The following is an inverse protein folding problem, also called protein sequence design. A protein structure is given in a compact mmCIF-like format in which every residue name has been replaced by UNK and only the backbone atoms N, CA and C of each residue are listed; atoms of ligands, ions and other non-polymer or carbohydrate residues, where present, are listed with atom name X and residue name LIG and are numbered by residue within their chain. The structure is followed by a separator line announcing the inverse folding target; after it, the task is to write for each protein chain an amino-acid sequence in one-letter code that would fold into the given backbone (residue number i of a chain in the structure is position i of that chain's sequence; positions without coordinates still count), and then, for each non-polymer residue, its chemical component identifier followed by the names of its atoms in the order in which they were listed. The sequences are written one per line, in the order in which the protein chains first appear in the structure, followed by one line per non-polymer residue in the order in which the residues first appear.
data_IF_515359547000
#
_entry.id   IF_515359547000
#
_cell.length_a   1.000
_cell.length_b   1.000
_cell.length_c   1.000
_cell.angle_alpha   90.00
_cell.angle_beta   90.00
_cell.angle_gamma   90.00
#
_symmetry.space_group_name_H-M   'P 1'
#
loop_
_entity.id
_entity.type
_entity.pdbx_description
1 polymer ?
#
# COMPACT_ATOMS: atom_id res chain seq x y z
N UNK A 1 -6.56 -9.04 -7.48
CA UNK A 1 -6.77 -7.79 -7.16
C UNK A 1 -7.58 -7.39 -6.14
N UNK A 2 -6.62 -6.81 -5.08
CA UNK A 2 -7.51 -6.69 -4.44
C UNK A 2 -9.26 -5.61 -3.72
N UNK A 3 -9.87 -5.86 -3.09
CA UNK A 3 -11.18 -5.27 -3.31
C UNK A 3 -11.52 -3.83 -3.70
N UNK A 4 -10.40 -3.45 -2.36
CA UNK A 4 -10.53 -1.74 -2.50
C UNK A 4 -8.52 -1.89 -2.06
N UNK A 5 -8.37 -0.03 -2.35
CA UNK A 5 -7.36 0.29 -1.98
C UNK A 5 -7.41 1.75 -1.07
N UNK A 6 -6.71 2.29 -0.25
CA UNK A 6 -6.65 3.35 0.17
C UNK A 6 -5.53 4.26 -0.71
N UNK A 7 -5.38 5.78 -0.88
CA UNK A 7 -4.65 6.09 -1.73
C UNK A 7 -4.21 7.15 -0.98
N UNK A 8 -2.80 7.87 -1.32
CA UNK A 8 -2.48 9.11 -0.73
C UNK A 8 -3.01 10.11 -2.06
N UNK A 9 -3.95 11.21 -1.91
CA UNK A 9 -3.96 12.13 -2.62
C UNK A 9 -2.18 13.04 -2.27
N UNK A 10 -1.34 12.76 -3.77
CA UNK A 10 -0.26 13.82 -3.40
C UNK A 10 -0.24 14.91 -3.32
N UNK A 11 0.51 15.99 -2.40
CA UNK A 11 0.53 17.60 -2.98
C UNK A 11 1.79 17.58 -4.00
N UNK A 12 1.66 19.05 -4.20
CA UNK A 12 2.03 19.45 -5.16
C UNK A 12 3.55 18.70 -5.34
N UNK A 13 4.85 18.95 -4.43
CA UNK A 13 5.93 18.48 -4.35
C UNK A 13 5.83 17.40 -4.61
N UNK A 14 4.96 16.02 -4.28
CA UNK A 14 5.04 14.70 -4.05
C UNK A 14 4.26 14.33 -5.64
N UNK A 15 3.72 15.17 -6.18
CA UNK A 15 2.96 14.97 -7.25
C UNK A 15 4.00 15.52 -8.54
N UNK A 16 5.04 16.35 -8.47
CA UNK A 16 6.14 16.81 -9.62
C UNK A 16 6.85 15.83 -9.45
N UNK A 17 7.55 15.01 -8.49
CA UNK A 17 8.18 13.87 -8.82
C UNK A 17 7.62 12.76 -9.10
N UNK A 18 6.01 12.77 -8.86
CA UNK A 18 5.30 11.50 -9.67
C UNK A 18 5.46 11.72 -11.12
N UNK A 19 5.13 12.72 -11.30
CA UNK A 19 5.21 13.15 -13.14
C UNK A 19 6.16 12.73 -13.36
N UNK A 20 7.63 13.64 -13.22
CA UNK A 20 9.03 13.41 -13.84
C UNK A 20 9.67 11.98 -13.48
N UNK A 21 8.92 11.18 -12.44
CA UNK A 21 9.55 9.96 -12.35
C UNK A 21 8.56 8.99 -13.51
N UNK A 22 7.10 9.45 -13.89
CA UNK A 22 6.72 8.39 -15.00
C UNK A 22 6.64 9.09 -16.27
N UNK A 23 7.29 10.12 -16.54
CA UNK A 23 7.27 10.48 -17.78
C UNK A 23 8.40 9.52 -18.46
N UNK A 24 9.48 9.39 -17.38
CA UNK A 24 10.82 8.23 -17.51
C UNK A 24 10.39 6.82 -17.05
N UNK A 25 9.21 6.39 -17.58
CA UNK A 25 9.30 4.92 -17.31
C UNK A 25 8.72 4.30 -18.80
N UNK A 26 9.09 3.16 -18.69
CA UNK A 26 8.81 2.36 -19.84
C UNK A 26 7.11 2.03 -20.14
N UNK A 27 7.05 2.47 -21.33
CA UNK A 27 5.25 2.66 -21.27
C UNK A 27 4.37 1.59 -20.88
N UNK A 28 5.26 0.01 -20.32
CA UNK A 28 4.54 -1.03 -19.92
C UNK A 28 4.26 -1.04 -18.25
N UNK A 29 5.12 0.35 -17.64
CA UNK A 29 5.24 0.17 -16.42
C UNK A 29 5.36 2.28 -15.83
N UNK A 30 4.09 2.61 -16.32
CA UNK A 30 3.69 3.65 -16.11
C UNK A 30 3.22 4.14 -14.74
N UNK A 31 3.73 3.59 -13.76
CA UNK A 31 2.74 3.61 -12.22
C UNK A 31 3.28 3.35 -11.35
N UNK A 32 2.98 4.55 -10.30
CA UNK A 32 3.95 4.20 -9.07
C UNK A 32 3.48 3.11 -8.19
N UNK A 33 2.78 2.47 -8.53
CA UNK A 33 1.88 0.89 -8.35
C UNK A 33 1.96 -0.33 -8.84
N UNK A 34 1.71 -1.22 -8.74
CA UNK A 34 1.21 -2.22 -9.20
C UNK A 34 0.60 -2.34 -10.53
N UNK A 35 -0.39 -1.44 -11.04
CA UNK A 35 -1.42 -1.51 -11.90
C UNK A 35 -0.70 -0.06 -12.85
N UNK A 36 -1.19 0.25 -14.09
CA UNK A 36 -1.60 1.05 -15.07
C UNK A 36 -2.94 1.77 -14.54
N UNK A 37 -4.00 0.94 -14.26
CA UNK A 37 -5.42 1.35 -13.58
C UNK A 37 -5.41 3.02 -13.11
N UNK A 38 -6.20 3.42 -14.10
CA UNK A 38 -5.69 5.03 -14.34
C UNK A 38 -5.62 5.76 -12.53
N UNK A 39 -6.86 5.35 -11.67
CA UNK A 39 -7.01 5.70 -10.40
C UNK A 39 -5.63 5.71 -9.25
N UNK A 40 -4.93 4.87 -9.59
CA UNK A 40 -3.65 4.30 -9.14
C UNK A 40 -2.97 4.57 -9.66
N UNK A 41 -2.97 4.74 -11.13
CA UNK A 41 -1.60 5.53 -11.55
C UNK A 41 -0.40 6.20 -11.12
N UNK A 42 -0.81 7.87 -10.58
CA UNK A 42 -0.67 8.38 -10.23
C UNK A 42 -1.03 8.60 -8.46
N UNK A 43 -1.12 7.61 -7.80
CA UNK A 43 -1.79 7.89 -6.63
C UNK A 43 -1.50 6.94 -6.11
N UNK A 44 -0.31 7.07 -4.86
CA UNK A 44 0.51 5.65 -4.44
C UNK A 44 -0.19 5.21 -3.57
N UNK A 45 -0.38 4.05 -3.36
CA UNK A 45 -1.47 3.00 -2.26
C UNK A 45 -1.07 2.44 -1.00
N UNK A 46 -0.92 2.81 0.07
CA UNK A 46 -0.37 1.85 1.11
C UNK A 46 -0.95 1.15 2.25
N UNK A 47 -2.13 1.13 1.47
CA UNK A 47 -3.16 0.28 2.22
C UNK A 47 -4.08 -0.66 1.13
N UNK A 48 -4.14 -1.70 1.86
CA UNK A 48 -5.13 -2.78 0.43
C UNK A 48 -6.23 -3.52 1.65
N UNK A 49 -7.57 -3.16 0.83
CA UNK A 49 -8.55 -4.09 1.84
C UNK A 49 -8.79 -5.68 0.57
N UNK A 50 -9.29 -6.44 1.16
CA UNK A 50 -9.85 -7.18 0.68
C UNK A 50 -11.21 -8.27 1.54
N UNK A 51 -12.24 -8.38 1.11
CA UNK A 51 -13.51 -8.21 1.24
C UNK A 51 -13.73 -10.15 1.31
N UNK A 52 -14.77 -10.45 2.29
CA UNK A 52 -15.21 -11.60 1.94
C UNK A 52 -16.19 -11.83 3.03
N UNK A 53 -17.25 -12.69 2.35
CA UNK A 53 -18.58 -12.87 2.57
C UNK A 53 -18.24 -14.44 3.70
N UNK A 54 -18.93 -14.60 4.73
CA UNK A 54 -18.79 -15.31 5.96
C UNK A 54 -18.85 -16.58 5.69
N UNK A 55 -19.11 -17.47 4.48
CA UNK A 55 -18.71 -18.39 3.99
C UNK A 55 -17.97 -18.70 3.03
N UNK A 56 -16.86 -17.39 3.11
CA UNK A 56 -15.61 -17.64 2.50
C UNK A 56 -14.20 -18.26 3.17
N UNK A 57 -13.23 -18.45 2.25
CA UNK A 57 -12.01 -19.32 3.06
C UNK A 57 -11.06 -17.89 3.09
N UNK A 58 -11.07 -17.90 4.42
CA UNK A 58 -9.91 -16.47 4.53
C UNK A 58 -8.62 -17.37 4.36
N UNK A 59 -7.87 -18.64 4.06
CA UNK A 59 -6.53 -18.56 3.36
C UNK A 59 -6.39 -17.75 1.67
N UNK A 60 -7.64 -18.03 1.07
CA UNK A 60 -7.76 -17.72 -0.35
C UNK A 60 -7.58 -16.45 -0.41
N UNK A 61 -8.02 -15.49 0.92
CA UNK A 61 -8.16 -14.01 1.07
C UNK A 61 -6.64 -13.30 1.54
N UNK A 62 -6.14 -14.27 2.17
CA UNK A 62 -4.51 -13.84 2.43
C UNK A 62 -3.63 -13.68 1.47
N UNK A 63 -3.85 -15.06 0.51
CA UNK A 63 -3.20 -15.04 -0.51
C UNK A 63 -3.58 -14.30 -1.70
N UNK A 64 -4.89 -13.81 -2.43
CA UNK A 64 -5.14 -12.73 -2.92
C UNK A 64 -4.36 -11.66 -2.49
N UNK A 65 -4.86 -11.19 -1.38
CA UNK A 65 -3.86 -9.71 -1.00
C UNK A 65 -2.52 -10.29 -0.86
N UNK A 66 -2.38 -11.25 -0.32
CA UNK A 66 -0.32 -11.62 0.07
C UNK A 66 -0.01 -11.35 -1.96
N UNK A 67 -0.49 -11.60 -3.23
CA UNK A 67 0.06 -12.16 -3.98
C UNK A 67 -0.49 -10.04 -4.60
N UNK A 68 -1.14 -9.55 -4.83
CA UNK A 68 -1.16 -7.56 -4.67
C UNK A 68 -0.27 -7.11 -4.02
N UNK A 69 0.01 -7.28 -2.77
CA UNK A 69 0.90 -6.50 -2.10
C UNK A 69 1.97 -7.24 -2.47
N UNK A 70 2.88 -8.32 -2.60
CA UNK A 70 3.99 -9.26 -3.82
C UNK A 70 4.60 -8.33 -4.83
N UNK A 71 3.27 -7.72 -5.75
CA UNK A 71 3.24 -6.93 -6.67
C UNK A 71 4.02 -5.84 -6.86
N UNK A 72 3.07 -5.11 -5.22
CA UNK A 72 3.60 -3.74 -5.34
C UNK A 72 4.64 -3.58 -5.03
N UNK A 73 4.85 -4.62 -3.46
CA UNK A 73 6.94 -4.64 -3.45
C UNK A 73 7.69 -4.78 -4.43
N UNK A 74 7.22 -5.76 -5.45
CA UNK A 74 8.36 -5.41 -6.83
C UNK A 74 8.63 -3.99 -7.24
N UNK A 75 7.26 -3.70 -7.43
CA UNK A 75 7.16 -2.44 -8.18
C UNK A 75 8.12 -1.29 -7.76
N UNK A 76 7.61 -1.18 -5.86
CA UNK A 76 8.21 -0.30 -5.65
C UNK A 76 10.34 -0.63 -5.19
N UNK A 77 10.59 -2.18 -5.24
CA UNK A 77 11.77 -2.35 -4.99
C UNK A 77 12.34 -1.35 -6.50
N UNK A 78 11.89 -1.89 -7.91
CA UNK A 78 12.27 -1.45 -9.03
C UNK A 78 12.29 -0.07 -8.53
N UNK A 79 11.72 0.71 -7.95
CA UNK A 79 11.61 2.08 -7.88
C UNK A 79 13.21 2.24 -7.11
N UNK A 80 13.26 1.49 -5.92
CA UNK A 80 14.39 1.82 -4.85
C UNK A 80 15.80 1.58 -5.88
N UNK A 81 15.98 0.62 -6.81
CA UNK A 81 16.74 0.20 -7.47
C UNK A 81 17.30 1.64 -8.37
N UNK A 82 15.92 1.77 -9.08
CA UNK A 82 16.63 3.17 -10.04
C UNK A 82 17.17 4.33 -9.10
N UNK A 83 16.80 4.70 -7.81
CA UNK A 83 17.56 5.39 -7.01
C UNK A 83 19.30 4.89 -6.40
N UNK A 84 19.37 4.02 -6.79
CA UNK A 84 20.61 3.47 -6.50
C UNK A 84 20.74 2.47 -5.10
N UNK A 85 19.15 2.41 -4.45
CA UNK A 85 19.42 2.13 -2.89
C UNK A 85 19.42 0.44 -3.05
N UNK A 86 19.34 -0.10 -1.98
CA UNK A 86 19.20 -1.52 -1.62
C UNK A 86 18.38 -1.80 -0.24
N UNK A 87 17.43 -0.24 0.45
CA UNK A 87 16.79 -0.14 1.34
C UNK A 87 15.50 -1.03 1.09
N UNK A 88 15.22 -1.76 2.77
CA UNK A 88 13.68 -2.31 2.63
C UNK A 88 12.18 -1.53 1.89
N UNK A 89 11.52 -2.16 2.28
CA UNK A 89 10.09 -1.38 1.78
C UNK A 89 9.63 -1.45 3.09
N UNK A 90 8.89 -0.55 3.35
CA UNK A 90 8.34 0.45 4.53
C UNK A 90 7.32 -0.76 4.87
N UNK A 91 7.28 -1.39 6.01
CA UNK A 91 6.18 -2.01 6.62
C UNK A 91 4.74 -1.14 6.12
N UNK A 92 4.09 -2.14 5.31
CA UNK A 92 2.42 -1.44 5.52
C UNK A 92 1.57 -1.77 5.60
N UNK A 93 0.45 -1.18 6.19
CA UNK A 93 -0.85 -1.96 6.84
C UNK A 93 -2.06 -2.78 5.55
N UNK A 94 -2.28 -3.73 5.71
CA UNK A 94 -3.71 -4.60 5.13
C UNK A 94 -4.46 -4.94 5.58
N UNK A 95 -5.79 -4.78 5.29
CA UNK A 95 -7.22 -4.83 6.32
C UNK A 95 -7.79 -5.90 5.29
N UNK A 96 -8.13 -7.01 6.30
CA UNK A 96 -9.16 -7.81 5.82
C UNK A 96 -10.64 -7.93 6.58
N UNK A 97 -12.04 -8.25 5.64
CA UNK A 97 -13.19 -7.67 6.25
C UNK A 97 -13.90 -9.20 5.67
N UNK A 98 -14.27 -9.51 7.03
CA UNK A 98 -15.07 -10.85 7.10
C UNK A 98 -16.34 -10.11 7.31
N UNK A 99 -17.46 -10.21 6.67
CA UNK A 99 -18.76 -9.72 7.09
C UNK A 99 -18.73 -8.59 7.55
N UNK A 100 -18.99 -8.52 8.99
CA UNK A 100 -18.81 -6.62 9.39
C UNK A 100 -17.86 -6.67 10.10
N UNK A 101 -17.04 -7.37 10.02
CA UNK A 101 -15.67 -7.60 11.05
C UNK A 101 -14.32 -7.22 10.24
N UNK A 102 -13.52 -6.02 10.83
CA UNK A 102 -12.66 -5.69 10.09
C UNK A 102 -11.28 -5.44 11.25
N UNK A 103 -10.45 -6.76 10.09
CA UNK A 103 -8.94 -7.54 10.82
C UNK A 103 -7.66 -6.57 10.02
N UNK A 104 -6.90 -5.74 10.98
CA UNK A 104 -5.98 -5.32 10.24
C UNK A 104 -4.58 -6.49 10.55
N UNK A 105 -3.65 -6.03 9.17
CA UNK A 105 -2.55 -7.26 9.23
C UNK A 105 -1.66 -5.99 8.78
N UNK A 106 -0.18 -6.71 8.88
CA UNK A 106 0.97 -5.61 8.56
C UNK A 106 1.60 -7.01 7.31
N UNK A 107 2.55 -6.05 6.33
CA UNK A 107 3.17 -7.03 5.34
C UNK A 107 4.60 -6.27 5.86
N UNK A 108 5.34 -7.24 5.83
CA UNK A 108 6.64 -6.58 6.46
C UNK A 108 7.53 -7.35 5.09
N UNK A 109 8.96 -6.42 5.44
CA UNK A 109 10.03 -6.72 4.56
C UNK A 109 10.73 -7.28 5.07
N UNK A 110 11.03 -8.90 4.83
CA UNK A 110 12.00 -9.84 5.36
C UNK A 110 13.15 -10.10 4.52
N UNK A 111 13.24 -9.12 3.04
CA UNK A 111 14.75 -9.53 2.88
C UNK A 111 14.59 -10.56 1.52
N UNK A 112 14.06 -11.73 1.99
CA UNK A 112 13.81 -12.66 0.31
C UNK A 112 13.18 -12.69 0.33
N UNK A 113 12.18 -12.47 1.50
CA UNK A 113 10.58 -12.84 1.39
C UNK A 113 9.82 -11.66 1.42
N UNK A 114 8.49 -11.61 1.61
CA UNK A 114 7.15 -10.57 2.50
C UNK A 114 6.68 -11.37 3.49
N UNK A 115 6.41 -10.72 4.70
CA UNK A 115 5.73 -11.80 5.91
C UNK A 115 4.41 -10.83 5.80
N UNK A 116 3.38 -11.69 5.77
CA UNK A 116 2.19 -11.21 6.96
C UNK A 116 2.22 -11.39 8.25
N UNK A 117 2.31 -10.26 8.85
CA UNK A 117 2.06 -10.46 10.08
C UNK A 117 0.32 -10.38 10.67
N UNK A 118 -0.12 -11.81 11.28
CA UNK A 118 -1.40 -12.01 11.22
C UNK A 118 -1.72 -12.08 12.87
N UNK A 119 -1.78 -11.19 13.87
CA UNK A 119 -1.71 -11.04 14.59
C UNK A 119 -3.46 -11.31 15.79
N UNK A 120 -4.18 -11.27 14.62
CA UNK A 120 -6.07 -10.97 15.02
C UNK A 120 -6.17 -9.58 15.69
N UNK A 121 -5.60 -8.99 14.99
CA UNK A 121 -5.49 -7.14 15.49
C UNK A 121 -7.39 -6.59 14.95
N UNK A 122 -8.28 -7.25 15.33
CA UNK A 122 -9.67 -6.90 15.32
C UNK A 122 -9.98 -5.16 15.57
N UNK A 123 -9.72 -4.37 14.69
CA UNK A 123 -10.24 -3.09 14.21
C UNK A 123 -11.51 -2.36 14.31
N UNK A 124 -12.27 -3.24 14.78
CA UNK A 124 -13.93 -2.82 14.93
C UNK A 124 -14.57 -3.69 13.42
N UNK A 125 -16.10 -3.49 13.93
CA UNK A 125 -17.09 -3.93 12.92
C UNK A 125 -18.25 -2.57 12.39
N UNK A 126 -19.18 -3.41 11.65
CA UNK A 126 -20.51 -2.45 11.10
C UNK A 126 -21.74 -2.80 11.61
N UNK A 127 -21.42 -3.81 12.47
CA UNK A 127 -22.45 -4.49 13.64
C UNK A 127 -23.12 -3.61 14.65
N UNK A 128 -22.58 -2.80 15.30
CA UNK A 128 -22.45 -2.27 16.11
C UNK A 128 -22.12 -0.58 16.48
N UNK A 129 -22.68 -0.07 16.91
CA UNK A 129 -22.10 1.55 17.07
C UNK A 129 -20.92 1.87 17.69
N UNK A 130 -20.85 0.98 18.57
CA UNK A 130 -19.38 0.80 19.12
C UNK A 130 -18.35 0.41 17.80
N UNK A 131 -18.58 -0.56 17.64
CA UNK A 131 -17.52 -1.04 16.39
C UNK A 131 -17.41 -0.41 14.86
N UNK A 132 -18.44 0.66 14.51
CA UNK A 132 -18.36 1.70 14.01
C UNK A 132 -17.61 2.99 14.32
N UNK A 133 -17.58 3.15 15.74
CA UNK A 133 -16.52 4.25 16.31
C UNK A 133 -15.02 3.80 16.52
N UNK A 134 -15.23 2.37 16.56
CA UNK A 134 -13.47 1.82 16.64
C UNK A 134 -13.25 1.92 15.17
N UNK A 135 -13.65 1.72 14.51
CA UNK A 135 -13.31 1.80 12.81
C UNK A 135 -12.88 2.87 12.87
N UNK A 136 -13.93 4.05 12.46
CA UNK A 136 -13.55 5.47 12.76
C UNK A 136 -12.16 5.72 13.29
N UNK A 137 -11.63 6.10 14.38
CA UNK A 137 -10.61 5.91 14.83
C UNK A 137 -9.50 5.07 14.61
N UNK A 138 -9.48 3.52 14.19
CA UNK A 138 -8.40 3.00 13.58
C UNK A 138 -8.13 4.10 11.47
N UNK A 139 -9.65 4.57 11.27
CA UNK A 139 -9.18 5.03 10.11
C UNK A 139 -8.39 6.32 10.64
N UNK A 140 -8.64 6.69 11.06
CA UNK A 140 -7.73 8.49 11.23
C UNK A 140 -6.34 7.70 12.06
N UNK A 141 -6.28 6.63 12.71
CA UNK A 141 -4.62 6.43 13.00
C UNK A 141 -3.92 5.57 11.76
N UNK A 142 -4.34 5.16 11.02
CA UNK A 142 -3.89 5.22 9.48
C UNK A 142 -4.21 5.80 8.18
N UNK A 143 -4.58 6.95 8.75
CA UNK A 143 -4.28 8.19 7.77
C UNK A 143 -3.07 9.14 8.49
N UNK A 144 -2.88 9.48 10.01
CA UNK A 144 -2.05 9.99 10.62
C UNK A 144 -0.63 9.27 10.47
N UNK A 145 -1.09 7.54 10.29
CA UNK A 145 0.54 6.82 9.50
C UNK A 145 0.91 7.12 8.05
N UNK A 146 0.37 7.19 7.00
CA UNK A 146 0.19 7.53 5.85
C UNK A 146 0.46 8.56 5.65
N UNK A 147 0.75 10.28 6.41
CA UNK A 147 1.10 11.25 6.46
C UNK A 147 2.01 11.31 7.17
N UNK A 148 2.94 10.84 8.00
CA UNK A 148 3.47 10.90 8.84
C UNK A 148 4.90 9.90 8.70
N UNK A 149 4.51 9.02 8.37
CA UNK A 149 5.23 7.78 7.72
C UNK A 149 5.52 7.64 6.27
N UNK A 150 4.61 7.24 5.72
CA UNK A 150 4.58 6.56 4.26
C UNK A 150 4.53 7.42 3.45
N UNK A 151 4.07 9.04 3.07
CA UNK A 151 3.94 10.24 2.62
C UNK A 151 5.72 10.49 2.59
N UNK A 152 5.73 10.78 3.98
CA UNK A 152 7.46 11.43 3.76
C UNK A 152 8.45 10.40 2.96
N UNK A 153 8.71 9.14 3.20
CA UNK A 153 9.29 7.68 3.01
C UNK A 153 9.43 7.84 1.46
N UNK A 154 8.05 8.15 1.05
CA UNK A 154 7.52 7.86 -0.53
C UNK A 154 8.15 8.78 -1.32
N UNK A 155 7.99 9.99 -1.13
CA UNK A 155 8.78 11.11 -1.53
C UNK A 155 10.55 11.39 -1.37
N UNK A 156 11.15 10.63 -0.60
CA UNK A 156 12.57 10.24 -0.44
C UNK A 156 12.56 9.10 -1.54
N UNK A 157 12.18 8.50 -1.81
CA UNK A 157 12.19 7.36 -2.49
C UNK A 157 12.11 8.52 -3.85
N UNK A 158 10.75 8.47 -4.24
CA UNK A 158 11.13 9.58 -5.84
C UNK A 158 12.01 10.27 -6.20
N UNK A 159 12.42 11.18 -4.99
CA UNK A 159 13.55 11.72 -5.05
C UNK A 159 14.81 11.34 -5.94
N UNK A 160 14.83 10.56 -5.06
CA UNK A 160 16.48 9.68 -4.92
C UNK A 160 16.17 8.54 -6.54
N UNK A 161 14.80 8.23 -7.01
CA UNK A 161 14.76 7.73 -8.05
C UNK A 161 14.40 8.51 -9.40
N UNK A 162 14.62 9.96 -9.41
CA UNK A 162 14.47 11.35 -10.68
C UNK A 162 15.23 11.61 -10.73
N UNK A 163 16.25 11.78 -9.44
CA UNK A 163 18.54 12.40 -9.37
C UNK A 163 19.17 11.60 -10.48
N UNK A 164 18.81 9.79 -9.86
CA UNK A 164 19.78 9.10 -10.11
C UNK A 164 20.08 8.80 -11.58
N UNK A 165 19.14 9.51 -12.25
CA UNK A 165 18.87 9.35 -14.13
C UNK A 165 19.19 10.69 -14.82
N UNK A 166 19.74 11.70 -14.00
CA UNK A 166 20.40 12.83 -14.59
C UNK A 166 21.70 12.95 -14.52
N UNK A 167 22.34 11.99 -13.89
CA UNK A 167 23.77 11.24 -14.18
C UNK A 167 24.01 10.41 -15.04
#
# INVERSE_FOLDING_TARGET
MADFAVVLRPKEELQNFIETFLDNQQYTTPTVNQTIYEPLRTRPAPIFIETKMPSGNMDTANVQLGIWVAVWHQRVRSIIALGGGSDKVITIPVIQIVASVWTLMFVLDAGTEIRLLDGNSRIGDTDSILGIYQLQAASSALADWTNDSFEPWFTALLARATVSRLE
#
